data_IF_465124170454
#
_entry.id   IF_465124170454
#
_cell.length_a   1.000
_cell.length_b   1.000
_cell.length_c   1.000
_cell.angle_alpha   90.00
_cell.angle_beta   90.00
_cell.angle_gamma   90.00
#
_symmetry.space_group_name_H-M   'P 1'
#
loop_
_entity.id
_entity.type
_entity.pdbx_description
1 polymer ?
#
# COMPACT_ATOMS: atom_id res chain seq x y z
N UNK A 1 30.75 -30.53 -26.73
CA UNK A 1 29.76 -30.85 -25.45
C UNK A 1 29.68 -29.51 -24.96
N UNK A 2 28.66 -28.52 -25.03
CA UNK A 2 28.42 -27.24 -24.76
C UNK A 2 27.86 -27.13 -23.73
N UNK A 3 28.52 -27.24 -22.25
CA UNK A 3 28.10 -26.55 -21.03
C UNK A 3 26.94 -25.07 -21.20
N UNK A 4 26.04 -25.72 -21.64
CA UNK A 4 24.63 -24.68 -21.12
C UNK A 4 24.54 -24.37 -19.55
N UNK A 5 25.31 -22.81 -19.54
CA UNK A 5 25.43 -22.68 -18.00
C UNK A 5 23.44 -21.81 -17.69
N UNK A 6 22.82 -22.69 -17.57
CA UNK A 6 21.33 -21.79 -16.95
C UNK A 6 22.34 -21.64 -15.48
N UNK A 7 22.12 -19.61 -15.54
CA UNK A 7 22.07 -19.46 -14.78
C UNK A 7 21.45 -19.55 -13.61
N UNK A 8 21.19 -20.11 -12.62
CA UNK A 8 20.35 -20.22 -11.92
C UNK A 8 21.32 -19.34 -10.63
N UNK A 9 20.29 -18.26 -10.61
CA UNK A 9 20.23 -17.45 -9.23
C UNK A 9 21.23 -17.86 -8.25
N UNK A 10 22.73 -17.08 -8.47
CA UNK A 10 24.05 -16.73 -7.46
C UNK A 10 23.15 -15.72 -6.61
N UNK A 11 21.91 -16.53 -5.42
CA UNK A 11 22.19 -16.03 -4.37
C UNK A 11 23.17 -16.18 -3.64
N UNK A 12 24.23 -15.17 -3.52
CA UNK A 12 25.10 -15.02 -2.38
C UNK A 12 24.53 -15.24 -1.33
N UNK A 13 24.69 -15.92 -0.46
CA UNK A 13 24.22 -15.95 0.97
C UNK A 13 24.74 -14.67 1.52
N UNK A 14 24.42 -13.83 1.25
CA UNK A 14 24.60 -12.40 1.63
C UNK A 14 24.43 -12.39 3.23
N UNK A 15 25.66 -11.78 3.83
CA UNK A 15 25.50 -11.69 5.58
C UNK A 15 24.59 -10.98 6.05
N UNK A 16 23.36 -10.42 5.11
CA UNK A 16 22.18 -9.65 5.69
C UNK A 16 21.10 -10.24 5.70
N UNK A 17 20.59 -11.60 5.12
CA UNK A 17 19.41 -11.53 5.56
C UNK A 17 18.55 -10.57 4.24
N UNK A 18 17.21 -12.20 3.93
CA UNK A 18 15.95 -11.85 2.76
C UNK A 18 15.41 -9.84 3.18
N UNK A 19 15.37 -9.81 4.55
CA UNK A 19 14.47 -8.18 4.58
C UNK A 19 15.80 -7.35 4.05
N UNK A 20 16.71 -7.37 4.33
CA UNK A 20 17.85 -6.32 4.06
C UNK A 20 17.67 -6.65 2.78
N UNK A 21 17.94 -7.64 2.02
CA UNK A 21 18.15 -7.48 0.46
C UNK A 21 17.15 -7.17 -0.30
N UNK A 22 15.49 -7.19 0.30
CA UNK A 22 14.50 -6.52 -0.35
C UNK A 22 14.94 -5.43 -0.07
N UNK A 23 15.14 -4.28 0.84
CA UNK A 23 15.23 -3.20 1.17
C UNK A 23 16.00 -2.64 0.06
N UNK A 24 17.36 -3.07 0.61
CA UNK A 24 18.61 -2.31 -0.43
C UNK A 24 17.62 -2.45 -2.04
N UNK A 25 17.32 -3.76 -2.31
CA UNK A 25 16.92 -3.68 -3.71
C UNK A 25 15.99 -2.99 -4.28
N UNK A 26 15.21 -2.67 -3.47
CA UNK A 26 13.89 -1.32 -3.87
C UNK A 26 14.55 -0.38 -3.60
N UNK A 27 15.78 0.61 -2.72
CA UNK A 27 16.29 1.66 -2.79
C UNK A 27 17.28 1.61 -4.32
N UNK A 28 17.70 0.46 -4.59
CA UNK A 28 18.45 1.21 -5.82
C UNK A 28 17.70 0.88 -7.20
N UNK A 29 16.48 0.91 -7.07
CA UNK A 29 15.55 1.60 -7.81
C UNK A 29 15.38 3.12 -8.08
N UNK A 30 15.49 3.32 -9.08
CA UNK A 30 15.25 5.38 -9.19
C UNK A 30 13.36 5.59 -8.72
N UNK A 31 12.44 4.95 -9.37
CA UNK A 31 10.94 4.89 -8.93
C UNK A 31 10.59 4.87 -7.74
N UNK A 32 11.09 3.53 -7.28
CA UNK A 32 10.71 3.38 -5.81
C UNK A 32 11.81 4.66 -5.10
N UNK A 33 12.79 4.78 -5.20
CA UNK A 33 13.00 6.20 -4.45
C UNK A 33 12.20 7.39 -4.38
N UNK A 34 11.65 7.75 -5.75
CA UNK A 34 11.05 8.85 -5.59
C UNK A 34 9.89 8.50 -5.33
N UNK A 35 8.83 7.23 -5.06
CA UNK A 35 7.84 7.25 -3.84
C UNK A 35 8.20 6.84 -2.67
N UNK A 36 9.39 6.97 -2.04
CA UNK A 36 9.48 6.87 -1.04
C UNK A 36 9.87 8.13 -0.39
N UNK A 37 10.30 9.59 -1.32
CA UNK A 37 10.72 10.67 -0.64
C UNK A 37 9.35 11.49 -1.05
N UNK A 38 8.67 11.21 -1.51
CA UNK A 38 7.52 11.68 -1.60
C UNK A 38 6.61 11.02 -0.51
N UNK A 39 6.46 10.06 -0.48
CA UNK A 39 5.71 9.09 1.38
C UNK A 39 6.26 10.18 2.36
N UNK A 40 7.49 9.91 2.23
CA UNK A 40 8.83 10.53 3.67
C UNK A 40 7.67 11.95 3.69
N UNK A 41 7.90 12.83 2.97
CA UNK A 41 7.38 14.34 2.44
C UNK A 41 5.84 14.47 2.81
N UNK A 42 5.17 14.01 2.72
CA UNK A 42 3.33 13.95 2.80
C UNK A 42 3.52 13.23 4.26
N UNK A 43 4.17 12.41 4.65
CA UNK A 43 4.22 11.80 6.45
C UNK A 43 4.56 12.98 7.17
N UNK A 44 5.64 14.06 6.78
CA UNK A 44 6.45 14.82 7.71
C UNK A 44 5.35 15.96 7.80
N UNK A 45 4.87 16.43 6.18
CA UNK A 45 3.67 17.09 6.37
C UNK A 45 2.51 16.91 7.38
N UNK A 46 2.44 15.71 7.48
CA UNK A 46 0.90 15.32 8.34
C UNK A 46 1.50 15.66 9.59
N UNK A 47 2.76 15.31 9.88
CA UNK A 47 3.31 14.97 11.13
C UNK A 47 3.28 16.47 11.74
N UNK A 48 3.72 17.32 10.91
CA UNK A 48 3.74 18.90 11.31
C UNK A 48 2.24 19.28 12.17
N UNK A 49 1.20 19.00 10.95
CA UNK A 49 0.23 19.15 11.49
C UNK A 49 -0.87 18.68 12.91
N UNK A 50 0.23 17.78 13.36
CA UNK A 50 -0.17 17.26 14.72
C UNK A 50 0.57 18.40 15.47
N UNK A 51 1.69 18.91 15.92
CA UNK A 51 2.39 19.49 16.62
C UNK A 51 2.53 21.03 15.91
N UNK A 52 1.88 21.76 15.07
CA UNK A 52 1.73 23.04 14.93
C UNK A 52 0.96 23.03 13.45
N UNK A 53 -0.25 23.59 13.84
CA UNK A 53 -1.34 24.57 12.71
C UNK A 53 -1.44 25.82 12.62
N UNK A 54 -0.92 26.71 11.74
CA UNK A 54 -0.98 28.12 11.54
C UNK A 54 -2.46 28.87 12.63
N UNK A 55 -3.92 28.07 12.38
CA UNK A 55 -4.77 28.24 13.27
C UNK A 55 -5.29 26.99 13.63
N UNK A 56 -6.11 27.40 14.71
CA UNK A 56 -7.26 26.08 14.80
C UNK A 56 -7.81 25.72 13.61
N UNK A 57 -7.75 24.24 13.25
CA UNK A 57 -8.42 23.95 12.17
C UNK A 57 -10.13 23.49 12.36
N UNK A 58 -10.48 23.38 13.32
CA UNK A 58 -11.60 23.99 14.06
C UNK A 58 -12.54 25.43 13.94
N UNK A 59 -11.76 25.88 14.14
CA UNK A 59 -12.40 27.94 14.06
C UNK A 59 -12.74 28.03 13.31
N UNK A 60 -13.95 28.78 13.25
CA UNK A 60 -15.21 29.16 11.96
C UNK A 60 -15.39 30.79 12.13
N UNK A 61 -14.35 31.21 12.87
CA UNK A 61 -14.37 33.12 12.94
C UNK A 61 -13.87 33.39 11.58
N UNK A 62 -13.19 32.52 10.49
CA UNK A 62 -12.95 33.50 9.87
C UNK A 62 -13.82 34.20 8.69
N UNK A 63 -13.50 35.18 7.75
CA UNK A 63 -14.69 35.46 6.71
C UNK A 63 -14.65 34.45 5.88
N UNK A 64 -16.08 34.13 5.30
CA UNK A 64 -16.19 32.44 4.67
C UNK A 64 -15.78 32.53 2.87
N UNK A 65 -14.60 31.87 2.17
CA UNK A 65 -14.64 31.74 0.85
C UNK A 65 -13.46 32.44 0.43
N UNK A 66 -12.91 33.11 1.19
CA UNK A 66 -11.48 33.95 0.90
C UNK A 66 -10.55 32.70 0.43
N UNK A 67 -9.98 33.53 -0.79
CA UNK A 67 -9.07 32.95 -1.90
C UNK A 67 -7.87 32.74 -1.02
N UNK A 68 -6.94 31.90 -1.59
CA UNK A 68 -5.42 31.96 -0.91
C UNK A 68 -4.83 33.35 -0.85
N UNK A 69 -4.11 33.67 0.13
CA UNK A 69 -3.63 34.72 1.02
C UNK A 69 -2.26 34.64 1.72
N UNK A 70 -1.30 35.78 2.00
CA UNK A 70 -0.28 35.37 2.41
C UNK A 70 -1.13 35.15 4.51
N UNK A 71 -2.34 35.77 4.60
CA UNK A 71 -2.69 35.63 5.79
C UNK A 71 -3.34 33.76 5.53
N UNK A 72 -4.35 33.06 4.73
CA UNK A 72 -4.85 32.22 4.68
C UNK A 72 -3.82 31.66 3.36
N UNK A 73 -2.69 30.06 3.37
CA UNK A 73 -2.35 29.98 2.37
C UNK A 73 -3.04 29.08 1.32
N UNK A 74 -4.30 28.53 1.87
CA UNK A 74 -5.31 27.53 1.13
C UNK A 74 -6.40 28.14 1.06
N UNK A 75 -6.55 30.05 1.38
CA UNK A 75 -7.57 30.15 1.67
C UNK A 75 -8.80 29.59 2.68
N UNK A 76 -9.89 29.85 2.59
CA UNK A 76 -10.99 30.08 3.98
C UNK A 76 -11.85 29.28 3.11
N UNK A 77 -12.77 28.33 3.60
CA UNK A 77 -13.59 27.24 3.47
C UNK A 77 -15.19 28.16 4.00
N UNK A 78 -16.76 27.48 3.05
CA UNK A 78 -17.55 28.05 3.39
C UNK A 78 -18.46 28.38 5.09
N UNK A 79 -17.36 28.19 5.80
CA UNK A 79 -17.76 27.81 6.95
C UNK A 79 -16.65 28.70 7.88
N UNK A 80 -15.92 28.89 7.57
CA UNK A 80 -14.53 30.31 7.74
C UNK A 80 -13.20 28.74 8.59
N UNK A 81 -13.50 28.25 8.24
CA UNK A 81 -12.30 27.31 8.56
C UNK A 81 -10.99 27.81 7.54
N UNK A 82 -9.59 27.85 7.94
CA UNK A 82 -8.56 27.90 7.47
C UNK A 82 -8.11 26.49 6.93
N UNK A 83 -8.15 26.15 5.49
CA UNK A 83 -8.53 25.18 4.45
C UNK A 83 -6.63 24.28 4.78
N UNK A 84 -5.64 25.15 4.80
CA UNK A 84 -4.54 24.83 4.82
C UNK A 84 -3.91 24.19 5.96
N UNK A 85 -4.83 24.51 7.26
CA UNK A 85 -4.25 24.07 8.77
C UNK A 85 -5.58 22.53 8.76
N UNK A 86 -6.72 22.21 8.31
CA UNK A 86 -7.41 21.36 7.87
C UNK A 86 -6.06 20.67 6.90
N UNK A 87 -5.94 20.64 6.05
CA UNK A 87 -5.17 19.95 5.52
C UNK A 87 -3.70 19.21 5.92
N UNK A 88 -3.13 20.47 6.84
CA UNK A 88 -2.15 19.27 7.85
C UNK A 88 -2.16 18.42 8.66
N UNK A 89 -3.82 19.08 9.72
CA UNK A 89 -3.98 17.95 10.36
C UNK A 89 -4.83 16.53 10.06
N UNK A 90 -5.65 16.54 8.79
CA UNK A 90 -6.36 15.50 7.90
C UNK A 90 -5.37 14.78 7.23
N UNK A 91 -4.43 14.78 7.33
CA UNK A 91 -3.30 13.60 6.43
C UNK A 91 -3.28 12.61 7.62
N UNK A 92 -2.65 13.24 8.94
CA UNK A 92 -2.39 11.60 9.39
C UNK A 92 -3.35 11.05 10.21
N UNK A 93 -4.30 11.26 10.20
CA UNK A 93 -5.41 10.09 10.30
C UNK A 93 -5.88 9.13 8.71
N UNK A 94 -5.74 9.74 8.05
CA UNK A 94 -5.24 8.97 6.55
C UNK A 94 -4.57 8.26 6.34
N UNK A 95 -3.37 8.25 6.38
CA UNK A 95 -2.46 7.76 6.40
C UNK A 95 -2.27 6.66 7.21
N UNK A 96 -2.38 7.13 8.48
CA UNK A 96 -2.08 6.16 9.73
C UNK A 96 -3.39 4.61 9.84
N UNK A 97 -4.58 4.99 9.38
CA UNK A 97 -5.63 4.60 8.90
C UNK A 97 -5.33 3.34 7.78
N UNK A 98 -4.89 4.05 6.85
CA UNK A 98 -4.11 3.07 5.54
C UNK A 98 -3.58 2.26 5.67
N UNK A 99 -2.02 2.90 6.43
CA UNK A 99 -0.85 1.88 6.79
C UNK A 99 -1.37 0.72 8.16
N UNK A 100 -2.32 0.73 8.73
CA UNK A 100 -2.62 -0.25 9.86
C UNK A 100 -3.36 -0.99 9.07
N UNK A 101 -4.12 -0.41 8.71
CA UNK A 101 -5.20 -1.55 7.32
C UNK A 101 -4.64 -2.70 6.42
N UNK A 102 -2.93 -1.90 5.83
CA UNK A 102 -2.31 -2.85 4.83
C UNK A 102 -1.49 -3.71 5.87
N UNK A 103 -1.03 -3.17 7.21
CA UNK A 103 -0.56 -4.37 8.45
C UNK A 103 -1.28 -5.32 8.56
N UNK A 104 -2.38 -5.15 9.15
CA UNK A 104 -3.53 -6.30 9.81
C UNK A 104 -4.04 -6.66 8.60
N UNK A 105 -4.12 -6.12 7.70
CA UNK A 105 -4.86 -6.91 6.11
C UNK A 105 -3.75 -7.81 5.48
N UNK A 106 -2.89 -7.31 5.52
CA UNK A 106 -1.75 -8.66 5.23
C UNK A 106 -1.41 -9.80 6.29
N UNK A 107 -1.48 -9.55 7.04
CA UNK A 107 -1.24 -10.13 8.60
C UNK A 107 -2.42 -11.36 8.63
N UNK A 108 -3.38 -11.07 8.26
CA UNK A 108 -4.48 -11.98 7.54
C UNK A 108 -4.01 -12.49 6.28
N UNK A 109 -3.81 -11.76 5.39
CA UNK A 109 -3.58 -12.53 3.88
C UNK A 109 -2.34 -13.68 4.47
N UNK A 110 -1.55 -13.52 5.10
CA UNK A 110 -0.16 -14.54 5.18
C UNK A 110 -0.80 -15.72 6.29
N UNK A 111 -1.43 -15.51 7.45
CA UNK A 111 -2.28 -16.60 8.13
C UNK A 111 -3.36 -17.44 7.24
N UNK A 112 -3.91 -16.43 6.20
CA UNK A 112 -5.10 -17.94 5.81
C UNK A 112 -4.39 -18.20 4.63
N UNK A 113 -4.11 -17.23 4.03
CA UNK A 113 -3.47 -17.66 2.68
C UNK A 113 -2.17 -18.70 2.78
N UNK A 114 -0.94 -18.59 3.63
CA UNK A 114 0.09 -19.81 4.11
C UNK A 114 -0.91 -21.11 4.25
N UNK A 115 -1.79 -21.21 5.79
CA UNK A 115 -2.52 -22.12 5.86
C UNK A 115 -3.43 -22.96 5.18
N UNK A 116 -4.45 -22.28 4.17
CA UNK A 116 -4.63 -22.72 2.95
C UNK A 116 -4.26 -23.56 1.79
N UNK A 117 -2.62 -22.71 1.81
CA UNK A 117 -1.37 -23.50 1.26
C UNK A 117 -1.26 -24.95 1.53
N UNK A 118 -0.50 -24.57 2.89
CA UNK A 118 -0.01 -26.06 3.11
C UNK A 118 -1.21 -26.96 3.50
N UNK A 119 -2.12 -26.89 4.08
CA UNK A 119 -3.30 -27.95 3.86
C UNK A 119 -4.00 -28.38 2.47
N UNK A 120 -3.50 -28.22 1.50
CA UNK A 120 -4.12 -28.29 0.25
C UNK A 120 -5.17 -29.40 0.32
N UNK A 121 -6.67 -29.33 -0.52
CA UNK A 121 -7.07 -30.33 -0.73
C UNK A 121 -8.02 -30.37 0.64
N UNK A 122 -7.41 -30.59 1.91
CA UNK A 122 -8.30 -30.58 3.41
C UNK A 122 -9.29 -29.43 3.36
N UNK A 123 -10.64 -30.19 4.35
CA UNK A 123 -11.42 -29.31 4.78
C UNK A 123 -10.93 -27.88 5.13
N UNK A 124 -9.81 -27.95 5.94
CA UNK A 124 -9.49 -26.42 6.49
C UNK A 124 -9.38 -26.06 4.97
N UNK A 125 -8.67 -26.32 3.94
CA UNK A 125 -8.48 -25.45 2.92
C UNK A 125 -9.51 -25.16 2.30
N UNK A 126 -10.45 -26.03 1.77
CA UNK A 126 -11.85 -25.75 1.58
C UNK A 126 -12.29 -24.64 1.85
N UNK A 127 -12.77 -24.90 3.61
CA UNK A 127 -13.80 -23.46 4.13
C UNK A 127 -12.33 -21.94 4.09
N UNK A 128 -11.49 -22.13 4.48
CA UNK A 128 -10.91 -21.03 4.10
C UNK A 128 -10.96 -20.31 3.01
N UNK A 129 -10.93 -21.25 2.16
CA UNK A 129 -10.85 -20.99 0.17
C UNK A 129 -12.72 -20.30 0.03
N UNK A 130 -13.34 -20.71 0.53
CA UNK A 130 -15.05 -20.59 0.50
C UNK A 130 -14.87 -19.22 1.17
N UNK A 131 -14.62 -18.68 2.48
CA UNK A 131 -14.79 -17.68 2.89
C UNK A 131 -14.10 -16.38 2.41
N UNK A 132 -12.54 -16.78 1.70
CA UNK A 132 -11.98 -15.88 1.11
C UNK A 132 -12.80 -15.48 0.11
N UNK A 133 -13.74 -16.29 -0.81
CA UNK A 133 -14.39 -16.57 -2.16
C UNK A 133 -15.62 -15.14 -1.75
N UNK A 134 -16.49 -15.56 -0.61
CA UNK A 134 -17.49 -14.92 -0.10
C UNK A 134 -17.01 -13.08 0.34
N UNK A 135 -15.49 -13.09 0.57
CA UNK A 135 -14.75 -11.98 0.68
C UNK A 135 -14.46 -10.88 -0.83
N UNK A 136 -14.33 -12.18 -1.54
CA UNK A 136 -14.23 -11.56 -3.21
C UNK A 136 -14.91 -11.00 -4.09
N UNK A 137 -16.22 -11.67 -3.53
CA UNK A 137 -17.28 -11.60 -4.41
C UNK A 137 -17.94 -10.19 -3.63
N UNK A 138 -17.99 -10.25 -2.69
CA UNK A 138 -18.83 -9.04 -2.41
C UNK A 138 -17.87 -7.46 -2.25
N UNK A 139 -17.66 -6.67 -2.66
CA UNK A 139 -17.71 -5.41 -2.50
C UNK A 139 -17.28 -4.58 -1.33
N UNK A 140 -15.91 -4.88 -0.79
CA UNK A 140 -15.93 -4.47 0.86
C UNK A 140 -16.66 -3.15 0.96
N UNK A 141 -15.83 -2.31 0.13
CA UNK A 141 -16.96 -0.84 0.70
C UNK A 141 -18.42 -0.79 0.55
N UNK A 142 -19.23 -1.84 -0.17
CA UNK A 142 -20.58 -1.52 -0.29
C UNK A 142 -20.70 -2.26 1.32
N UNK A 143 -19.89 -3.19 1.68
CA UNK A 143 -20.72 -3.86 2.87
C UNK A 143 -20.40 -2.87 4.25
N UNK A 144 -19.40 -1.75 3.96
CA UNK A 144 -18.93 -0.81 4.89
C UNK A 144 -19.86 0.39 4.69
N UNK A 145 -20.57 0.72 3.52
CA UNK A 145 -21.48 1.12 3.40
C UNK A 145 -22.45 1.15 3.85
N UNK A 146 -22.78 -0.03 4.10
CA UNK A 146 -24.55 -0.68 4.70
C UNK A 146 -24.04 -0.77 5.86
N UNK A 147 -22.67 -1.14 6.74
CA UNK A 147 -22.88 -0.83 7.89
C UNK A 147 -22.87 0.56 8.70
N UNK A 148 -22.23 1.39 7.44
CA UNK A 148 -22.09 2.88 8.53
C UNK A 148 -23.60 3.40 8.23
N UNK A 149 -24.52 3.07 7.01
CA UNK A 149 -25.76 3.55 6.77
C UNK A 149 -26.94 3.05 8.28
N UNK A 150 -26.48 1.73 8.50
CA UNK A 150 -27.42 0.91 9.58
C UNK A 150 -26.59 1.51 10.91
N UNK A 151 -25.28 2.17 10.97
CA UNK A 151 -24.64 2.55 12.54
C UNK A 151 -25.23 4.17 12.18
N UNK A 152 -25.25 4.74 11.38
CA UNK A 152 -25.89 6.19 11.49
C UNK A 152 -27.28 6.60 11.68
N UNK A 153 -28.22 5.05 11.33
CA UNK A 153 -29.98 5.13 11.55
C UNK A 153 -30.02 4.86 13.06
N UNK A 154 -28.94 4.39 13.57
CA UNK A 154 -28.81 4.29 15.03
C UNK A 154 -28.24 5.28 15.88
N UNK A 155 -27.89 6.74 15.38
CA UNK A 155 -26.86 7.91 15.62
C UNK A 155 -25.50 7.12 16.36
N UNK A 156 -25.18 6.31 16.01
CA UNK A 156 -23.39 5.62 16.25
C UNK A 156 -22.95 6.33 15.24
N UNK A 157 -21.96 6.89 15.49
CA UNK A 157 -21.04 7.59 14.54
C UNK A 157 -19.85 6.81 14.65
N UNK A 158 -19.20 6.52 13.09
CA UNK A 158 -18.22 5.83 13.00
C UNK A 158 -16.87 6.68 13.32
N UNK A 159 -16.08 6.02 14.30
CA UNK A 159 -14.65 6.95 14.33
C UNK A 159 -13.58 6.29 13.62
N UNK A 160 -12.62 6.66 13.47
CA UNK A 160 -11.29 6.61 13.19
C UNK A 160 -11.24 4.77 13.24
N UNK A 161 -11.40 4.46 14.42
CA UNK A 161 -11.01 2.87 15.17
C UNK A 161 -11.96 1.83 14.36
N UNK A 162 -13.28 1.99 14.27
CA UNK A 162 -14.24 1.33 13.78
C UNK A 162 -13.94 1.11 12.20
N UNK A 163 -14.18 2.23 11.39
CA UNK A 163 -13.78 2.39 10.30
C UNK A 163 -12.28 1.19 9.87
N UNK A 164 -10.95 1.47 10.99
CA UNK A 164 -9.84 0.85 10.83
C UNK A 164 -10.17 -0.21 10.55
N UNK A 165 -11.15 -1.43 11.51
CA UNK A 165 -11.24 -2.91 11.52
C UNK A 165 -11.96 -2.72 10.52
N UNK A 166 -13.05 -2.41 9.99
CA UNK A 166 -14.73 -2.60 9.29
C UNK A 166 -13.37 -2.76 7.85
N UNK A 167 -12.72 -1.81 7.24
CA UNK A 167 -11.59 -2.18 5.94
C UNK A 167 -10.75 -3.30 6.28
N UNK A 168 -10.17 -3.54 7.17
CA UNK A 168 -9.31 -4.21 7.81
C UNK A 168 -9.51 -5.71 7.40
N UNK A 169 -10.91 -6.10 8.08
CA UNK A 169 -11.65 -7.23 7.96
C UNK A 169 -12.36 -7.37 6.17
N UNK A 170 -12.40 -6.91 5.79
CA UNK A 170 -12.24 -6.77 4.28
C UNK A 170 -11.26 -6.57 3.05
N UNK A 171 -10.38 -6.42 3.78
CA UNK A 171 -8.95 -5.90 2.48
C UNK A 171 -8.33 -7.17 2.23
N UNK A 172 -8.05 -8.33 3.55
CA UNK A 172 -7.28 -9.56 3.14
C UNK A 172 -7.71 -10.49 2.16
N UNK A 173 -8.67 -10.63 1.66
CA UNK A 173 -9.42 -11.32 0.84
C UNK A 173 -8.48 -12.06 -0.67
N UNK A 174 -8.21 -10.74 -1.05
CA UNK A 174 -7.03 -10.57 -2.23
C UNK A 174 -5.64 -11.62 -2.25
N UNK A 175 -5.34 -10.78 -1.29
CA UNK A 175 -3.56 -11.85 -0.68
C UNK A 175 -3.45 -12.76 -0.12
N UNK A 176 -4.60 -13.21 0.43
CA UNK A 176 -4.79 -14.54 0.83
C UNK A 176 -4.82 -15.98 -0.21
N UNK A 177 -5.50 -15.30 -1.24
CA UNK A 177 -5.97 -15.82 -2.63
C UNK A 177 -4.32 -16.40 -3.55
N UNK A 178 -3.88 -14.97 -3.14
CA UNK A 178 -2.57 -15.07 -4.23
C UNK A 178 -1.42 -15.84 -3.28
N UNK A 179 -1.62 -15.44 -2.05
CA UNK A 179 -0.39 -16.36 -1.32
C UNK A 179 -0.73 -18.16 -0.96
N UNK A 180 -1.98 -18.29 -1.13
CA UNK A 180 -2.11 -19.64 -1.11
C UNK A 180 -1.80 -20.29 -2.69
N UNK A 181 -2.32 -19.68 -3.58
CA UNK A 181 -1.06 -20.30 -4.79
C UNK A 181 0.01 -19.89 -4.87
N UNK A 182 0.95 -19.08 -4.28
CA UNK A 182 2.41 -19.23 -4.17
C UNK A 182 2.68 -20.18 -3.58
N UNK A 183 2.02 -20.60 -2.14
CA UNK A 183 2.75 -21.53 -1.54
C UNK A 183 2.59 -23.13 -2.28
N UNK A 184 1.23 -23.06 -2.83
CA UNK A 184 1.00 -24.34 -3.75
C UNK A 184 2.24 -24.85 -4.54
N UNK A 185 2.55 -23.62 -4.99
CA UNK A 185 3.42 -23.67 -6.49
C UNK A 185 5.06 -23.92 -5.56
N UNK A 186 5.15 -23.22 -4.29
CA UNK A 186 6.41 -23.52 -3.46
C UNK A 186 6.64 -25.26 -3.01
N UNK A 187 5.48 -25.55 -2.75
CA UNK A 187 5.10 -27.12 -2.13
C UNK A 187 5.63 -28.38 -3.09
N UNK A 188 5.93 -28.38 -4.55
CA UNK A 188 6.33 -28.52 -5.29
C UNK A 188 7.81 -28.46 -5.84
N UNK A 189 8.66 -27.74 -4.97
CA UNK A 189 9.90 -27.29 -4.74
C UNK A 189 10.45 -28.37 -4.35
N UNK A 190 12.09 -28.92 -4.64
CA UNK A 190 12.81 -29.98 -4.52
C UNK A 190 12.71 -29.52 -3.06
N UNK A 191 13.81 -28.45 -2.85
CA UNK A 191 14.29 -27.71 -1.47
C UNK A 191 13.29 -28.14 -0.46
N UNK A 192 12.16 -28.08 -1.07
CA UNK A 192 10.99 -28.11 0.40
C UNK A 192 10.74 -29.47 0.36
N UNK A 193 10.76 -30.00 -0.68
CA UNK A 193 10.54 -32.06 -0.36
C UNK A 193 11.64 -32.42 0.38
N UNK A 194 13.17 -31.81 -0.10
CA UNK A 194 14.30 -32.29 1.25
C UNK A 194 14.46 -31.94 2.56
N UNK A 195 13.54 -30.12 2.77
CA UNK A 195 13.37 -30.38 3.85
C UNK A 195 12.50 -31.39 4.72
N UNK A 196 11.03 -31.44 4.53
CA UNK A 196 10.06 -32.31 5.04
C UNK A 196 11.07 -33.74 4.75
N UNK A 197 11.42 -34.62 4.60
CA UNK A 197 12.36 -35.75 4.53
C UNK A 197 13.59 -35.49 5.94
N UNK A 198 14.32 -34.16 6.09
CA UNK A 198 15.07 -34.34 6.88
C UNK A 198 14.89 -34.15 8.81
N UNK A 199 12.61 -34.22 8.35
CA UNK A 199 12.29 -33.93 9.80
C UNK A 199 12.22 -32.32 10.25
N UNK A 200 11.47 -31.09 9.53
CA UNK A 200 11.83 -29.98 9.14
C UNK A 200 10.37 -29.76 9.86
N UNK A 201 9.96 -29.25 11.30
CA UNK A 201 8.55 -28.66 11.45
C UNK A 201 8.10 -28.05 10.33
N UNK A 202 6.52 -28.08 9.62
CA UNK A 202 5.68 -27.34 8.95
C UNK A 202 6.08 -25.60 9.41
N UNK A 203 6.24 -25.29 10.59
CA UNK A 203 6.07 -24.24 11.00
C UNK A 203 7.90 -23.87 11.04
N UNK A 204 8.83 -24.30 11.34
CA UNK A 204 10.15 -24.17 10.14
C UNK A 204 10.50 -23.81 8.94
N UNK A 205 9.55 -24.78 8.04
CA UNK A 205 9.49 -24.38 6.68
C UNK A 205 9.07 -22.99 6.71
N UNK A 206 7.65 -22.68 7.79
CA UNK A 206 6.96 -21.70 7.23
C UNK A 206 8.03 -20.38 7.05
N UNK A 207 8.65 -20.74 8.70
CA UNK A 207 9.37 -19.15 8.65
C UNK A 207 10.81 -18.84 7.74
N UNK A 208 11.19 -20.23 7.86
CA UNK A 208 12.79 -20.33 6.94
C UNK A 208 12.46 -20.07 5.70
N UNK A 209 11.29 -20.87 5.02
CA UNK A 209 11.66 -21.08 3.71
C UNK A 209 10.29 -20.33 2.96
N UNK A 210 9.03 -20.28 3.31
CA UNK A 210 7.64 -19.97 2.82
C UNK A 210 7.91 -18.18 2.51
N UNK A 211 8.05 -17.85 3.94
CA UNK A 211 7.68 -16.38 3.82
C UNK A 211 8.91 -15.68 3.68
N UNK A 212 10.55 -15.77 3.58
CA UNK A 212 11.46 -15.37 2.85
C UNK A 212 11.27 -15.44 1.73
N UNK A 213 10.95 -16.44 0.60
CA UNK A 213 11.13 -16.31 -0.70
C UNK A 213 9.50 -15.62 -0.48
N UNK A 214 8.89 -15.74 -0.35
CA UNK A 214 7.44 -14.69 -0.73
C UNK A 214 7.66 -13.04 -0.20
N UNK A 215 8.50 -12.54 0.76
CA UNK A 215 8.56 -11.32 0.92
C UNK A 215 8.38 -10.22 0.09
N UNK A 216 8.47 -10.69 -1.07
CA UNK A 216 8.34 -9.33 -2.13
C UNK A 216 6.83 -8.92 -2.75
N UNK A 217 6.54 -10.30 -2.76
CA UNK A 217 4.98 -10.39 -2.39
C UNK A 217 4.16 -9.87 -1.12
N UNK A 218 4.47 -10.42 0.06
CA UNK A 218 4.15 -9.87 1.18
C UNK A 218 4.54 -8.24 1.07
N UNK A 219 5.09 -7.44 0.87
CA UNK A 219 5.51 -6.32 0.62
C UNK A 219 4.62 -5.52 -0.43
N UNK A 220 4.17 -6.08 -1.91
CA UNK A 220 3.61 -5.65 -2.55
C UNK A 220 2.06 -5.84 -1.76
N UNK A 221 2.00 -6.95 -1.34
CA UNK A 221 0.30 -7.08 -0.32
C UNK A 221 0.47 -5.69 0.21
N UNK A 222 0.96 -5.44 1.46
CA UNK A 222 0.99 -4.24 2.34
C UNK A 222 0.77 -3.29 1.59
N UNK A 223 1.30 -2.53 0.55
CA UNK A 223 0.78 -0.87 -0.14
C UNK A 223 -0.53 -1.70 -0.96
N UNK A 224 -0.91 -2.46 -1.85
CA UNK A 224 -2.09 -2.91 -2.38
C UNK A 224 -3.06 -2.32 -1.08
N UNK A 225 -3.01 -2.83 -0.25
CA UNK A 225 -4.23 -3.18 1.01
C UNK A 225 -3.86 -1.63 1.96
N UNK A 226 -2.42 -1.08 1.76
CA UNK A 226 -2.87 0.08 2.05
C UNK A 226 -3.23 1.01 1.68
N UNK A 227 -3.12 1.05 0.03
CA UNK A 227 -3.88 1.92 -0.93
C UNK A 227 -5.85 1.62 -0.46
N UNK A 228 -6.47 0.68 -0.65
CA UNK A 228 -7.73 -0.34 -0.28
C UNK A 228 -8.05 0.70 1.12
N UNK A 229 -7.02 0.63 1.72
CA UNK A 229 -7.50 1.27 3.22
C UNK A 229 -7.52 2.90 3.28
N UNK A 230 -6.67 3.67 2.86
CA UNK A 230 -6.48 4.76 2.56
C UNK A 230 -8.11 5.80 1.61
N UNK A 231 -8.13 4.67 0.38
CA UNK A 231 -9.25 4.95 -0.57
C UNK A 231 -10.85 4.83 -0.17
N UNK A 232 -10.85 3.61 1.28
CA UNK A 232 -12.18 3.27 1.79
C UNK A 232 -12.52 3.85 2.95
N UNK A 233 -11.21 4.44 3.80
CA UNK A 233 -11.06 5.58 4.54
C UNK A 233 -11.97 6.58 3.58
N UNK A 234 -10.89 7.19 2.82
CA UNK A 234 -11.47 8.72 2.57
C UNK A 234 -12.96 8.57 1.52
N UNK A 235 -13.27 7.20 1.13
CA UNK A 235 -14.81 7.09 0.74
C UNK A 235 -15.66 7.22 1.62
N UNK A 236 -15.50 6.46 3.21
CA UNK A 236 -16.39 6.52 3.93
C UNK A 236 -16.67 7.98 4.52
N UNK A 237 -15.84 8.78 5.00
CA UNK A 237 -16.00 10.27 5.30
C UNK A 237 -15.95 11.25 4.23
N UNK A 238 -16.30 10.59 3.00
CA UNK A 238 -16.47 11.59 1.81
C UNK A 238 -18.12 11.22 1.60
N UNK A 239 -18.39 10.14 1.76
CA UNK A 239 -20.25 9.75 1.60
C UNK A 239 -20.51 10.27 3.07
N UNK A 240 -20.54 10.89 4.32
CA UNK A 240 -20.91 11.22 5.19
C UNK A 240 -21.25 10.08 5.93
N UNK A 241 -20.55 8.89 6.11
CA UNK A 241 -20.57 7.82 7.14
C UNK A 241 -20.14 8.06 8.19
N UNK A 242 -19.02 8.92 8.24
CA UNK A 242 -18.03 8.78 10.09
C UNK A 242 -18.34 10.08 10.61
N UNK A 243 -17.79 10.15 11.36
CA UNK A 243 -17.78 11.43 12.03
C UNK A 243 -17.10 12.59 11.22
N UNK A 244 -18.32 13.60 10.90
CA UNK A 244 -18.25 14.63 10.20
C UNK A 244 -17.34 15.71 11.22
N UNK A 245 -17.58 15.74 11.99
CA UNK A 245 -16.56 16.28 13.07
C UNK A 245 -15.17 16.60 12.92
N UNK A 246 -14.76 15.39 12.59
CA UNK A 246 -13.51 14.90 12.87
C UNK A 246 -12.82 15.62 11.20
N UNK A 247 -12.05 16.16 11.26
CA UNK A 247 -10.98 16.72 10.67
C UNK A 247 -9.95 15.93 9.89
N UNK A 248 -10.22 15.28 8.51
CA UNK A 248 -9.42 14.56 7.51
C UNK A 248 -9.68 14.82 6.35
N UNK A 249 -8.95 14.36 5.08
CA UNK A 249 -9.42 14.87 3.66
C UNK A 249 -10.41 14.09 3.21
N UNK A 250 -11.14 13.09 3.90
CA UNK A 250 -12.29 12.63 3.19
C UNK A 250 -13.62 13.95 3.85
N UNK A 251 -13.35 14.25 4.97
CA UNK A 251 -14.48 15.21 5.58
C UNK A 251 -14.49 16.74 4.64
N UNK A 252 -13.17 17.15 4.59
CA UNK A 252 -12.53 18.32 3.83
C UNK A 252 -13.38 18.05 2.23
N UNK A 253 -13.66 16.78 1.55
CA UNK A 253 -14.20 16.66 0.57
C UNK A 253 -15.65 16.82 0.58
N UNK A 254 -16.25 15.83 1.40
CA UNK A 254 -17.80 16.06 2.14
C UNK A 254 -18.20 17.60 2.12
N UNK A 255 -17.72 17.94 2.87
CA UNK A 255 -18.00 19.56 2.89
C UNK A 255 -17.74 20.30 1.81
N UNK A 256 -16.60 20.30 1.35
CA UNK A 256 -16.41 20.94 -0.13
C UNK A 256 -17.67 20.37 -1.24
N UNK A 257 -18.32 19.55 -1.21
CA UNK A 257 -19.35 19.24 -1.88
C UNK A 257 -20.42 19.58 -1.62
N UNK A 258 -20.75 19.34 -0.24
CA UNK A 258 -21.84 19.91 0.48
C UNK A 258 -22.33 21.69 0.33
N UNK A 259 -20.80 22.70 0.67
CA UNK A 259 -20.97 23.64 -0.29
C UNK A 259 -21.00 24.18 -1.74
N UNK A 260 -21.22 23.14 -2.53
CA UNK A 260 -20.87 23.64 -4.18
C UNK A 260 -19.82 24.24 -4.20
N UNK A 261 -18.42 23.58 -3.88
CA UNK A 261 -17.22 24.35 -4.12
C UNK A 261 -17.11 24.74 -5.81
N UNK A 262 -17.07 23.09 -6.24
CA UNK A 262 -17.12 23.30 -7.46
C UNK A 262 -17.82 23.99 -8.60
N UNK A 263 -18.61 24.36 -8.31
CA UNK A 263 -19.63 25.15 -8.90
C UNK A 263 -19.20 26.71 -8.88
N UNK A 264 -18.73 27.02 -7.69
CA UNK A 264 -18.32 28.76 -7.01
C UNK A 264 -17.31 28.68 -7.26
N UNK A 265 -16.25 27.64 -7.67
CA UNK A 265 -14.68 28.05 -8.35
C UNK A 265 -14.28 28.18 -6.85
N UNK A 266 -14.14 27.63 -5.92
CA UNK A 266 -13.20 27.65 -4.90
C UNK A 266 -12.50 26.51 -4.95
N UNK A 267 -11.04 26.41 -6.00
CA UNK A 267 -10.98 25.16 -6.31
C UNK A 267 -9.31 24.75 -5.10
N UNK A 268 -9.26 25.31 -4.15
CA UNK A 268 -8.66 25.65 -3.30
C UNK A 268 -9.13 24.64 -1.74
N UNK A 269 -10.38 24.48 -1.86
CA UNK A 269 -10.98 23.90 -0.84
C UNK A 269 -11.05 22.44 -0.85
N UNK A 270 -10.96 21.99 -2.55
CA UNK A 270 -11.53 20.46 -2.98
C UNK A 270 -9.80 19.80 -3.56
N UNK A 271 -9.27 20.73 -4.68
CA UNK A 271 -8.31 20.61 -4.84
C UNK A 271 -6.90 19.65 -4.40
N UNK A 272 -6.67 20.73 -2.76
CA UNK A 272 -6.02 20.17 -2.24
C UNK A 272 -6.02 18.77 -1.25
N UNK A 273 -7.01 18.90 -1.11
CA UNK A 273 -7.34 17.21 -0.67
C UNK A 273 -7.48 16.03 -1.28
N UNK A 274 -7.90 16.51 -2.25
CA UNK A 274 -7.67 15.34 -3.60
C UNK A 274 -6.43 15.04 -3.95
N UNK A 275 -5.50 15.87 -3.87
CA UNK A 275 -4.07 16.14 -4.99
C UNK A 275 -3.60 15.24 -3.35
N UNK A 276 -3.71 15.59 -2.56
CA UNK A 276 -2.84 14.50 -1.24
C UNK A 276 -3.42 12.75 -0.98
N UNK A 277 -4.34 12.68 -1.37
CA UNK A 277 -5.11 11.74 -1.53
C UNK A 277 -4.48 10.94 -2.86
N UNK A 278 -4.23 11.64 -4.05
CA UNK A 278 -4.04 10.74 -4.83
C UNK A 278 -2.10 11.05 -5.01
N UNK A 279 -1.56 11.55 -4.46
CA UNK A 279 -0.59 11.89 -4.50
C UNK A 279 0.48 10.63 -3.63
N UNK A 280 -0.30 10.35 -2.43
CA UNK A 280 0.10 9.08 -1.45
C UNK A 280 -0.28 7.69 -2.31
N UNK A 281 -1.82 7.89 -2.77
CA UNK A 281 -1.38 6.40 -3.82
C UNK A 281 -0.56 5.78 -4.90
N UNK A 282 -0.06 7.37 -5.52
CA UNK A 282 0.80 7.61 -6.42
C UNK A 282 2.33 7.05 -5.50
N UNK A 283 2.36 7.79 -4.35
CA UNK A 283 3.49 7.33 -4.02
C UNK A 283 4.46 5.88 -3.75
N UNK A 284 3.00 5.02 -3.09
CA UNK A 284 2.56 3.64 -2.50
C UNK A 284 2.98 2.83 -4.17
N UNK A 285 2.04 3.24 -5.22
CA UNK A 285 2.15 2.75 -6.61
C UNK A 285 3.71 2.41 -7.13
N UNK A 286 4.77 3.93 -7.38
CA UNK A 286 5.72 3.59 -7.42
C UNK A 286 6.71 2.78 -6.64
N UNK A 287 6.44 2.87 -5.40
CA UNK A 287 7.61 1.91 -4.41
C UNK A 287 7.22 0.65 -4.72
N UNK A 288 5.78 0.12 -5.07
CA UNK A 288 5.34 -1.34 -5.60
C UNK A 288 5.98 -1.90 -7.24
N UNK A 289 6.26 -0.49 -7.65
CA UNK A 289 6.49 -0.52 -9.39
C UNK A 289 8.44 -1.56 -8.54
N UNK A 290 8.82 -0.40 -7.76
CA UNK A 290 10.31 -0.77 -7.23
C UNK A 290 10.55 -2.23 -7.00
N UNK A 291 9.63 -2.86 -5.22
CA UNK A 291 9.19 -4.63 -5.52
C UNK A 291 9.10 -5.26 -6.45
N UNK A 292 8.52 -4.76 -7.23
CA UNK A 292 8.28 -6.37 -8.31
C UNK A 292 9.00 -6.21 -9.31
N UNK A 293 10.20 -5.14 -9.60
CA UNK A 293 11.45 -5.60 -9.75
C UNK A 293 12.24 -5.89 -9.38
N UNK A 294 12.56 -6.02 -8.20
CA UNK A 294 13.24 -6.81 -7.06
C UNK A 294 12.48 -7.61 -7.48
N UNK A 295 11.62 -8.62 -7.10
CA UNK A 295 11.03 -9.85 -7.16
C UNK A 295 11.22 -10.29 -8.29
N UNK A 296 10.97 -9.98 -9.53
CA UNK A 296 11.24 -10.50 -10.87
C UNK A 296 12.05 -10.04 -11.88
N UNK A 297 13.23 -10.35 -12.15
CA UNK A 297 14.75 -10.27 -12.54
C UNK A 297 14.63 -10.20 -14.05
N UNK A 298 13.58 -10.51 -14.38
CA UNK A 298 13.61 -10.24 -16.25
C UNK A 298 12.98 -8.49 -15.99
N UNK A 299 12.22 -8.04 -15.48
CA UNK A 299 11.51 -6.81 -15.67
C UNK A 299 13.11 -5.46 -15.45
N UNK A 300 14.37 -6.12 -14.07
CA UNK A 300 15.36 -5.37 -14.53
C UNK A 300 16.35 -4.98 -16.12
N UNK A 301 15.41 -6.20 -16.93
CA UNK A 301 16.58 -5.97 -18.45
C UNK A 301 16.22 -4.72 -18.68
N UNK A 302 15.27 -3.83 -18.61
CA UNK A 302 14.84 -2.04 -19.41
C UNK A 302 16.16 -1.30 -19.13
N UNK A 303 17.47 -1.68 -18.48
CA UNK A 303 18.73 -0.43 -18.74
C UNK A 303 18.92 -1.04 -19.86
N UNK A 304 18.08 -0.96 -20.94
CA UNK A 304 18.73 -1.26 -22.33
C UNK A 304 20.37 -0.27 -22.83
N UNK A 305 20.72 0.65 -22.56
CA UNK A 305 21.76 1.77 -21.99
C UNK A 305 22.84 0.86 -21.11
N UNK A 306 22.30 0.23 -20.28
CA UNK A 306 23.49 -0.61 -19.85
C UNK A 306 23.52 -2.09 -20.02
N UNK A 307 22.59 -3.12 -20.63
CA UNK A 307 22.91 -3.88 -21.56
C UNK A 307 23.78 -3.74 -22.92
N UNK A 308 23.42 -2.57 -23.99
CA UNK A 308 24.01 -2.41 -24.91
C UNK A 308 25.59 -1.84 -24.38
N UNK A 309 25.95 -1.46 -23.88
CA UNK A 309 27.26 -0.54 -23.01
C UNK A 309 27.94 -1.83 -22.44
N UNK A 310 27.41 -3.17 -21.76
CA UNK A 310 27.68 -4.10 -21.60
C UNK A 310 28.37 -5.33 -23.38
N UNK A 311 27.59 -5.06 -23.74
CA UNK A 311 27.61 -6.08 -25.35
C UNK A 311 28.88 -5.43 -26.15
N UNK A 312 29.04 -3.87 -26.27
CA UNK A 312 29.67 -2.87 -26.53
C UNK A 312 31.69 -3.96 -25.81
N UNK A 313 31.22 -3.67 -24.47
CA UNK A 313 32.65 -3.69 -23.83
C UNK A 313 32.54 -5.27 -24.22
N UNK A 314 32.17 -6.49 -24.50
CA UNK A 314 32.07 -7.98 -24.56
C UNK A 314 32.76 -7.97 -25.81
N UNK A 315 31.87 -7.31 -26.98
CA UNK A 315 32.78 -7.39 -28.76
C UNK A 315 33.77 -6.35 -28.21
N UNK A 316 34.31 -5.75 -27.50
CA UNK A 316 35.15 -4.84 -27.74
C UNK A 316 36.71 -6.14 -27.39
N UNK A 317 36.31 -6.57 -26.34
CA UNK A 317 37.37 -7.89 -25.69
C UNK A 317 37.42 -9.00 -26.61
N UNK A 318 36.65 -9.16 -27.10
CA UNK A 318 36.85 -10.61 -28.01
C UNK A 318 37.52 -10.14 -29.41
N UNK A 319 37.32 -8.73 -29.96
CA UNK A 319 38.41 -8.27 -31.14
C UNK A 319 39.83 -8.36 -30.79
N UNK A 320 40.14 -7.62 -29.17
CA UNK A 320 41.63 -7.36 -29.42
C UNK A 320 41.80 -9.44 -28.81
N UNK A 321 41.34 -10.20 -28.47
CA UNK A 321 41.87 -11.44 -28.06
C UNK A 321 41.95 -12.44 -30.03
N UNK A 322 41.02 -12.19 -30.82
CA UNK A 322 41.27 -12.34 -31.84
C UNK A 322 42.10 -11.58 -32.58
N UNK A 323 42.77 -10.50 -33.02
CA UNK A 323 44.36 -9.81 -33.24
C UNK A 323 45.35 -9.94 -32.20
N UNK A 324 45.64 -9.89 -31.40
CA UNK A 324 46.86 -10.66 -30.82
C UNK A 324 46.88 -12.32 -30.53
#
# INVERSE_FOLDING_TARGET
MAKRRFGIFNFKIDKYGPVYNLIRGVWEQRVARLGIYILIGIIIFSIIGIFYTPYNPNYTGFPRDLPPSPQHLLGTDDYGHDVFSQLLVGGFPVIGVGFAVGLIGTLISILVGITAGLYAETILDRVLSAITQIFLIIPGILIIELIGAYLGAIQFKLGYTVVLFALASTGWAWGSRVMRSLVLSLRRREYILSSELIGESKIGTIFRQIIPNNLPFIASNFFFTAIYGITGFTFIYYFGLGSLTQVNWGTMLYWSLGGEAYLRGLWWWYIPPGFMIGLVAFSFALINIGIDRVANPRLRVWDIKKYKKQLQKAKEKKEVVTNG
#
